data_IF_825976310433
#
_entry.id   IF_825976310433
#
_cell.length_a   1.000
_cell.length_b   1.000
_cell.length_c   1.000
_cell.angle_alpha   90.00
_cell.angle_beta   90.00
_cell.angle_gamma   90.00
#
_symmetry.space_group_name_H-M   'P 1'
#
loop_
_entity.id
_entity.type
_entity.pdbx_description
1 polymer ?
#
# COMPACT_ATOMS: atom_id res chain seq x y z
N UNK A 1 80.46 6.07 40.40
CA UNK A 1 81.24 5.63 38.73
C UNK A 1 80.13 6.38 37.59
N UNK A 2 81.14 7.16 37.15
CA UNK A 2 80.71 7.59 35.77
C UNK A 2 80.99 6.41 34.80
N UNK A 3 80.15 6.64 33.99
CA UNK A 3 80.41 5.58 32.43
C UNK A 3 81.13 5.98 31.51
N UNK A 4 81.92 5.42 31.03
CA UNK A 4 83.30 5.94 30.11
C UNK A 4 82.00 6.54 28.81
N UNK A 5 82.15 7.35 28.48
CA UNK A 5 82.22 7.94 26.90
C UNK A 5 81.60 6.93 26.07
N UNK A 6 82.78 6.25 25.70
CA UNK A 6 82.88 5.20 24.71
C UNK A 6 82.12 3.92 24.94
N UNK A 7 81.56 3.53 26.46
CA UNK A 7 81.04 3.08 26.78
C UNK A 7 79.41 2.84 26.43
N UNK A 8 79.23 4.29 26.65
CA UNK A 8 77.45 5.32 26.38
C UNK A 8 77.55 4.87 24.73
N UNK A 9 78.36 5.34 24.25
CA UNK A 9 78.20 5.62 22.39
C UNK A 9 78.15 4.15 22.00
N UNK A 10 78.69 2.87 22.67
CA UNK A 10 78.54 1.49 22.38
C UNK A 10 77.18 0.95 22.31
N UNK A 11 76.68 1.34 23.56
CA UNK A 11 75.46 0.74 24.25
C UNK A 11 74.21 1.73 23.11
N UNK A 12 74.40 3.00 22.39
CA UNK A 12 73.84 3.42 22.00
C UNK A 12 73.17 2.77 20.50
N UNK A 13 74.73 2.62 20.12
CA UNK A 13 74.65 2.01 18.41
C UNK A 13 74.54 0.77 18.59
N UNK A 14 74.48 -0.34 19.77
CA UNK A 14 73.87 -1.19 19.76
C UNK A 14 72.53 -1.25 19.90
N UNK A 15 71.60 -0.59 20.77
CA UNK A 15 70.38 -0.35 20.68
C UNK A 15 69.68 0.06 19.51
N UNK A 16 70.48 0.82 18.44
CA UNK A 16 69.82 1.71 17.31
C UNK A 16 70.26 -0.29 16.65
N UNK A 17 71.41 -0.20 16.03
CA UNK A 17 70.82 -1.78 16.05
C UNK A 17 70.58 -2.44 15.97
N UNK A 18 70.12 -2.83 17.18
CA UNK A 18 68.89 -4.03 17.49
C UNK A 18 67.61 -3.53 17.11
N UNK A 19 67.13 -2.12 17.30
CA UNK A 19 66.15 -1.83 16.61
C UNK A 19 65.79 -1.73 14.82
N UNK A 20 66.93 -1.35 14.60
CA UNK A 20 66.96 -1.49 12.91
C UNK A 20 66.51 -3.10 12.79
N UNK A 21 67.37 -3.75 13.38
CA UNK A 21 66.74 -5.68 13.16
C UNK A 21 65.31 -6.27 13.34
N UNK A 22 64.91 -5.40 14.38
CA UNK A 22 63.77 -5.52 14.40
C UNK A 22 62.84 -4.92 13.58
N UNK A 23 62.94 -3.29 13.67
CA UNK A 23 62.56 -3.48 12.02
C UNK A 23 61.96 -3.90 10.63
N UNK A 24 63.54 -4.42 10.34
CA UNK A 24 63.24 -4.98 9.13
C UNK A 24 62.88 -6.42 9.30
N UNK A 25 62.80 -7.08 10.42
CA UNK A 25 61.67 -8.63 10.15
C UNK A 25 60.27 -8.12 10.79
N UNK A 26 60.10 -7.18 11.33
CA UNK A 26 58.50 -7.10 11.11
C UNK A 26 58.11 -6.60 9.82
N UNK A 27 59.07 -5.47 8.81
CA UNK A 27 58.52 -5.02 7.33
C UNK A 27 59.09 -6.12 6.40
N UNK A 28 60.21 -7.05 6.91
CA UNK A 28 59.87 -7.99 5.68
C UNK A 28 59.27 -8.88 5.14
N UNK A 29 57.99 -9.37 5.86
CA UNK A 29 56.93 -9.92 5.06
C UNK A 29 55.91 -8.96 4.30
N UNK A 30 56.08 -7.69 4.41
CA UNK A 30 55.32 -6.59 3.95
C UNK A 30 56.24 -5.66 2.71
N UNK A 31 57.58 -5.97 2.41
CA UNK A 31 58.66 -5.18 2.01
C UNK A 31 58.27 -5.45 0.88
N UNK A 32 57.85 -6.60 -0.06
CA UNK A 32 57.38 -6.77 -1.35
C UNK A 32 56.78 -6.01 -2.03
N UNK A 33 55.97 -5.85 -1.23
CA UNK A 33 54.28 -5.32 -1.34
C UNK A 33 54.75 -3.50 -1.39
N UNK A 34 55.29 -3.30 -0.75
CA UNK A 34 55.82 -1.80 -0.15
C UNK A 34 57.28 -0.92 -1.61
N UNK A 35 58.19 -2.16 -2.07
CA UNK A 35 59.34 -1.96 -2.60
C UNK A 35 59.21 -1.75 -4.14
N UNK A 36 59.37 -0.98 -4.64
CA UNK A 36 59.27 -0.97 -6.17
C UNK A 36 60.59 -1.55 -7.14
N UNK A 37 61.38 -2.66 -6.34
CA UNK A 37 61.97 -3.16 -6.93
C UNK A 37 62.08 -4.92 -6.60
N UNK A 38 60.54 -5.19 -5.96
CA UNK A 38 60.32 -6.16 -5.82
C UNK A 38 60.30 -7.50 -7.30
N UNK A 39 60.30 -9.01 -6.97
CA UNK A 39 60.28 -9.70 -8.51
C UNK A 39 59.02 -9.63 -9.32
N UNK A 40 58.96 -9.44 -10.48
CA UNK A 40 57.68 -9.18 -11.14
C UNK A 40 56.40 -10.42 -11.09
N UNK A 41 56.44 -12.09 -10.41
CA UNK A 41 55.64 -12.46 -9.88
C UNK A 41 54.80 -11.73 -8.72
N UNK A 42 55.65 -11.25 -8.02
CA UNK A 42 54.86 -10.72 -7.14
C UNK A 42 54.22 -9.70 -7.38
N UNK A 43 54.28 -8.69 -7.94
CA UNK A 43 53.93 -7.64 -8.80
C UNK A 43 52.43 -8.21 -9.60
N UNK A 44 52.95 -9.32 -10.61
CA UNK A 44 51.78 -9.73 -11.22
C UNK A 44 50.66 -10.26 -10.16
N UNK A 45 50.96 -11.11 -9.39
CA UNK A 45 49.77 -11.62 -8.15
C UNK A 45 49.00 -10.39 -7.56
N UNK A 46 49.58 -9.30 -7.26
CA UNK A 46 49.13 -7.75 -6.58
C UNK A 46 48.42 -7.45 -7.56
N UNK A 47 48.58 -7.39 -8.95
CA UNK A 47 47.44 -6.45 -9.79
C UNK A 47 46.48 -7.02 -10.49
N UNK A 48 46.46 -9.08 -9.89
CA UNK A 48 45.40 -9.61 -10.41
C UNK A 48 44.52 -9.63 -8.93
N UNK A 49 45.14 -9.27 -7.93
CA UNK A 49 44.27 -9.41 -6.42
C UNK A 49 43.37 -8.33 -6.81
N UNK A 50 44.35 -6.63 -7.00
CA UNK A 50 43.76 -5.85 -7.06
C UNK A 50 42.73 -5.61 -8.25
N UNK A 51 42.77 -6.50 -8.95
CA UNK A 51 41.45 -6.57 -10.30
C UNK A 51 40.52 -7.37 -9.55
N UNK A 52 40.54 -8.24 -9.32
CA UNK A 52 40.00 -9.05 -8.32
C UNK A 52 38.85 -8.36 -7.53
N UNK A 53 39.71 -7.50 -6.37
CA UNK A 53 38.64 -6.79 -5.80
C UNK A 53 38.00 -5.34 -5.78
N UNK A 54 38.44 -4.62 -7.26
CA UNK A 54 37.10 -4.06 -7.73
C UNK A 54 36.46 -4.80 -8.98
N UNK A 55 36.79 -5.64 -9.56
CA UNK A 55 35.53 -6.76 -10.06
C UNK A 55 34.51 -6.91 -8.82
N UNK A 56 34.79 -7.55 -7.90
CA UNK A 56 33.78 -7.91 -6.41
C UNK A 56 33.22 -6.53 -6.16
N UNK A 57 33.88 -5.28 -5.97
CA UNK A 57 33.30 -4.28 -5.39
C UNK A 57 32.16 -3.84 -7.01
N UNK A 58 32.30 -4.04 -8.12
CA UNK A 58 31.60 -3.26 -9.29
C UNK A 58 30.50 -4.69 -9.12
N UNK A 59 30.91 -5.89 -8.96
CA UNK A 59 29.42 -6.94 -8.93
C UNK A 59 28.54 -6.65 -8.17
N UNK A 60 29.17 -6.35 -7.04
CA UNK A 60 28.59 -5.90 -5.72
C UNK A 60 27.58 -4.86 -5.76
N UNK A 61 27.64 -3.45 -6.62
CA UNK A 61 27.21 -2.80 -6.79
C UNK A 61 25.97 -2.83 -7.92
N UNK A 62 26.29 -4.14 -8.90
CA UNK A 62 25.84 -4.11 -10.04
C UNK A 62 24.27 -5.44 -9.23
N UNK A 63 24.69 -6.50 -8.70
CA UNK A 63 23.66 -6.94 -7.87
C UNK A 63 22.78 -6.41 -6.79
N UNK A 64 23.22 -5.31 -6.38
CA UNK A 64 22.20 -4.13 -5.33
C UNK A 64 21.41 -3.28 -6.44
N UNK A 65 21.64 -2.65 -7.54
CA UNK A 65 20.71 -2.18 -8.30
C UNK A 65 19.81 -3.09 -8.75
N UNK A 66 20.41 -4.47 -9.90
CA UNK A 66 19.18 -5.31 -9.85
C UNK A 66 18.47 -5.76 -9.13
N UNK A 67 18.77 -5.73 -7.73
CA UNK A 67 17.61 -6.10 -6.48
C UNK A 67 16.65 -4.92 -6.65
N UNK A 68 17.19 -4.09 -6.40
CA UNK A 68 16.27 -2.27 -6.30
C UNK A 68 15.25 -2.59 -7.32
N UNK A 69 16.05 -2.84 -8.36
CA UNK A 69 14.98 -2.74 -9.73
C UNK A 69 14.17 -3.89 -9.77
N UNK A 70 14.35 -5.47 -9.47
CA UNK A 70 13.79 -6.00 -9.62
C UNK A 70 12.10 -6.11 -8.04
N UNK A 71 12.60 -5.03 -7.13
CA UNK A 71 11.77 -4.97 -6.44
C UNK A 71 11.11 -3.84 -6.34
N UNK A 72 11.22 -2.62 -7.35
CA UNK A 72 10.57 -1.54 -7.75
C UNK A 72 10.08 -2.02 -8.85
N UNK A 73 9.97 -3.51 -9.78
CA UNK A 73 9.01 -3.79 -10.83
C UNK A 73 7.59 -4.44 -9.86
N UNK A 74 8.00 -5.40 -8.65
CA UNK A 74 7.40 -6.16 -8.42
C UNK A 74 6.45 -5.11 -7.64
N UNK A 75 6.66 -3.93 -6.79
CA UNK A 75 6.10 -2.79 -6.20
C UNK A 75 4.86 -2.36 -7.00
N UNK A 76 5.47 -1.72 -8.30
CA UNK A 76 4.56 -1.80 -9.07
C UNK A 76 3.71 -2.09 -9.50
N UNK A 77 3.68 -3.97 -10.17
CA UNK A 77 2.90 -4.57 -10.29
C UNK A 77 2.11 -4.82 -9.10
N UNK A 78 2.11 -5.30 -8.27
CA UNK A 78 1.37 -4.59 -6.78
C UNK A 78 0.27 -3.91 -6.93
N UNK A 79 0.42 -2.96 -7.20
CA UNK A 79 -0.22 -1.47 -6.87
C UNK A 79 -0.92 -1.41 -7.98
N UNK A 80 -0.59 -2.00 -9.55
CA UNK A 80 -1.46 -1.92 -10.33
C UNK A 80 -2.49 -3.17 -10.28
N UNK A 81 -2.23 -4.46 -9.63
CA UNK A 81 -3.54 -5.26 -9.07
C UNK A 81 -4.40 -4.73 -7.73
N UNK A 82 -4.18 -4.27 -6.59
CA UNK A 82 -4.20 -2.75 -5.87
C UNK A 82 -5.28 -2.28 -6.32
N UNK A 83 -5.02 -1.55 -7.20
CA UNK A 83 -5.76 -0.49 -7.88
C UNK A 83 -7.09 -0.89 -8.26
N UNK A 84 -6.48 -2.16 -9.71
CA UNK A 84 -8.06 -3.11 -10.14
C UNK A 84 -8.85 -3.46 -9.28
N UNK A 85 -8.13 -4.46 -7.78
CA UNK A 85 -9.19 -4.87 -6.84
C UNK A 85 -10.32 -3.97 -6.07
N UNK A 86 -9.45 -2.55 -5.94
CA UNK A 86 -9.89 -0.93 -5.23
C UNK A 86 -11.39 -0.74 -6.16
N UNK A 87 -10.93 -0.67 -7.62
CA UNK A 87 -12.24 -0.40 -8.72
C UNK A 87 -12.87 -1.50 -8.45
N UNK A 88 -13.33 -2.64 -8.55
CA UNK A 88 -14.02 -3.32 -8.55
C UNK A 88 -14.71 -3.31 -6.85
N UNK A 89 -14.18 -3.20 -6.29
CA UNK A 89 -14.89 -2.82 -4.91
C UNK A 89 -15.89 -1.75 -4.92
N UNK A 90 -15.25 -0.56 -5.45
CA UNK A 90 -15.40 1.03 -5.84
C UNK A 90 -17.04 0.42 -6.32
N UNK A 91 -17.12 -0.36 -7.54
CA UNK A 91 -17.92 -0.45 -8.52
C UNK A 91 -19.54 -1.45 -8.08
N UNK A 92 -18.72 -2.47 -7.10
CA UNK A 92 -19.91 -2.98 -5.86
C UNK A 92 -20.18 -1.99 -5.39
N UNK A 93 -19.68 -1.24 -4.14
CA UNK A 93 -20.35 -0.21 -3.53
C UNK A 93 -21.66 0.20 -4.31
N UNK A 94 -21.03 0.57 -5.36
CA UNK A 94 -21.91 2.07 -6.29
C UNK A 94 -23.00 1.18 -6.76
N UNK A 95 -22.70 -0.27 -7.29
CA UNK A 95 -24.11 -1.03 -7.23
C UNK A 95 -24.97 -1.45 -6.09
N UNK A 96 -24.53 -1.68 -4.71
CA UNK A 96 -25.00 -1.87 -3.85
C UNK A 96 -25.78 -0.52 -2.99
N UNK A 97 -25.29 0.55 -3.48
CA UNK A 97 -26.02 1.75 -2.98
C UNK A 97 -27.21 1.84 -3.82
N UNK A 98 -26.91 1.68 -5.78
CA UNK A 98 -28.20 2.05 -6.53
C UNK A 98 -29.40 0.85 -5.76
N UNK A 99 -29.25 -0.32 -5.54
CA UNK A 99 -30.14 -1.56 -5.28
C UNK A 99 -30.80 -1.28 -3.84
N UNK A 100 -29.91 -0.50 -3.04
CA UNK A 100 -30.54 -0.12 -1.83
C UNK A 100 -31.57 1.33 -1.74
N UNK A 101 -31.00 2.19 -2.23
CA UNK A 101 -31.95 3.30 -3.11
C UNK A 101 -33.01 2.52 -3.72
N UNK A 102 -33.20 1.99 -4.65
CA UNK A 102 -34.38 1.53 -5.41
C UNK A 102 -35.00 1.05 -4.43
N UNK A 103 -34.91 -0.34 -3.89
CA UNK A 103 -35.74 -1.05 -2.60
C UNK A 103 -36.29 0.20 -1.63
N UNK A 104 -35.73 1.56 -0.95
CA UNK A 104 -36.13 2.28 -0.44
C UNK A 104 -37.57 3.06 -1.36
N UNK A 105 -37.22 3.50 -2.41
CA UNK A 105 -38.20 4.21 -3.32
C UNK A 105 -39.41 3.30 -3.84
N UNK A 106 -39.09 2.00 -3.43
CA UNK A 106 -40.27 0.92 -3.32
C UNK A 106 -41.07 0.73 -2.70
N UNK A 107 -40.24 0.84 -1.51
CA UNK A 107 -41.05 0.80 0.06
C UNK A 107 -42.12 1.73 0.33
N UNK A 108 -41.47 3.08 -0.29
CA UNK A 108 -42.07 4.32 0.09
C UNK A 108 -43.45 4.13 -0.69
N UNK A 109 -42.94 3.96 -1.91
CA UNK A 109 -44.40 3.73 -3.12
C UNK A 109 -45.48 2.60 -2.18
N UNK A 110 -45.00 1.84 -1.55
CA UNK A 110 -46.24 1.12 -1.05
C UNK A 110 -46.78 1.61 0.09
N UNK A 111 -45.94 2.21 0.74
CA UNK A 111 -46.79 3.30 2.05
C UNK A 111 -47.93 4.46 1.29
N UNK A 112 -47.34 4.44 0.45
CA UNK A 112 -48.38 5.83 0.00
C UNK A 112 -49.09 5.08 -0.43
N UNK A 113 -49.47 4.28 -1.64
CA UNK A 113 -50.36 3.37 -2.64
C UNK A 113 -51.11 2.80 -1.19
N UNK A 114 -50.53 2.04 0.00
CA UNK A 114 -51.07 1.77 1.04
C UNK A 114 -52.07 2.69 1.78
N UNK A 115 -51.38 4.19 1.81
CA UNK A 115 -52.17 4.96 2.78
C UNK A 115 -53.72 5.64 1.72
N UNK A 116 -53.63 6.06 0.66
CA UNK A 116 -54.42 6.45 -0.34
C UNK A 116 -55.30 5.17 -0.40
N UNK A 117 -55.36 3.77 -0.62
CA UNK A 117 -56.29 2.51 -0.48
C UNK A 117 -56.91 2.49 0.90
N UNK A 118 -56.43 3.09 2.03
CA UNK A 118 -57.02 3.13 3.52
C UNK A 118 -57.84 4.44 3.34
N UNK A 119 -57.49 5.52 2.66
CA UNK A 119 -57.94 6.58 2.78
C UNK A 119 -59.52 6.73 1.57
N UNK A 120 -59.67 5.97 0.61
CA UNK A 120 -60.70 5.83 -0.17
C UNK A 120 -61.16 4.58 0.28
N UNK A 121 -61.00 3.61 1.06
CA UNK A 121 -61.91 2.33 1.98
C UNK A 121 -62.84 3.51 2.94
N UNK A 122 -62.07 4.37 3.60
CA UNK A 122 -62.46 5.31 4.36
C UNK A 122 -63.66 6.17 3.83
N UNK A 123 -63.82 7.00 2.99
CA UNK A 123 -64.59 7.75 1.99
C UNK A 123 -65.62 6.91 1.54
N UNK A 124 -65.27 5.91 1.22
CA UNK A 124 -66.50 4.42 0.55
C UNK A 124 -67.51 4.25 1.79
N UNK A 125 -66.96 3.86 3.03
CA UNK A 125 -67.73 3.72 4.23
C UNK A 125 -68.82 5.38 4.86
N UNK A 126 -68.15 6.24 4.00
CA UNK A 126 -68.83 7.38 4.70
C UNK A 126 -69.70 7.33 3.43
N UNK A 127 -69.75 7.54 2.35
CA UNK A 127 -70.96 7.17 1.39
C UNK A 127 -72.03 6.62 1.62
N UNK A 128 -71.48 5.02 1.87
CA UNK A 128 -72.64 4.08 2.75
C UNK A 128 -73.22 4.34 3.42
N UNK A 129 -72.84 4.96 4.71
CA UNK A 129 -73.31 5.60 5.83
C UNK A 129 -74.35 6.97 5.33
N UNK A 130 -74.12 7.69 4.61
CA UNK A 130 -75.38 8.58 4.22
C UNK A 130 -75.85 7.63 3.55
N UNK A 131 -76.01 7.07 2.15
CA UNK A 131 -76.94 6.65 1.60
C UNK A 131 -77.77 5.79 2.40
N UNK A 132 -77.54 4.56 3.56
CA UNK A 132 -78.44 4.26 4.83
C UNK A 132 -79.01 5.18 5.12
N UNK A 133 -78.53 6.00 6.14
CA UNK A 133 -79.37 7.84 6.88
C UNK A 133 -80.02 8.24 5.33
N UNK A 134 -79.94 8.42 3.99
CA UNK A 134 -81.10 8.86 3.75
C UNK A 134 -82.03 7.85 2.62
N UNK A 135 -81.70 6.67 2.94
CA UNK A 135 -83.08 5.51 2.68
C UNK A 135 -83.73 5.53 3.85
N UNK A 136 -83.26 5.73 5.37
CA UNK A 136 -84.07 5.81 6.28
C UNK A 136 -84.99 6.64 6.57
N UNK A 137 -84.51 7.72 6.15
CA UNK A 137 -85.25 9.21 6.19
C UNK A 137 -86.39 8.72 5.24
N UNK A 138 -86.76 8.28 3.86
CA UNK A 138 -87.24 8.52 2.72
C UNK A 138 -87.89 7.45 2.14
N UNK A 139 -87.37 6.20 2.77
CA UNK A 139 -88.58 5.04 2.59
C UNK A 139 -88.18 4.18 1.23
N UNK A 140 -86.72 4.44 0.47
CA UNK A 140 -86.23 4.57 -0.56
C UNK A 140 -85.08 3.56 -0.65
N UNK A 141 -84.78 2.63 -1.69
CA UNK A 141 -83.14 2.14 -1.91
C UNK A 141 -82.49 2.70 -2.50
N UNK A 142 -81.63 2.91 -2.38
CA UNK A 142 -80.28 4.07 -2.98
C UNK A 142 -79.15 3.12 -3.39
N UNK A 143 -78.86 2.89 -4.72
CA UNK A 143 -77.32 2.04 -5.00
C UNK A 143 -76.44 3.23 -5.03
N UNK A 144 -75.07 3.25 -5.01
CA UNK A 144 -74.08 3.72 -4.97
C UNK A 144 -74.12 4.65 -6.27
N UNK A 145 -74.52 3.71 -7.56
CA UNK A 145 -74.76 4.91 -8.80
C UNK A 145 -75.69 6.09 -8.77
N UNK A 146 -76.66 5.72 -7.45
CA UNK A 146 -77.52 7.46 -7.42
C UNK A 146 -76.64 8.62 -6.86
N UNK A 147 -75.47 8.53 -6.44
CA UNK A 147 -74.52 10.05 -6.02
C UNK A 147 -73.63 10.29 -7.06
N UNK A 148 -74.10 11.10 -7.70
CA UNK A 148 -73.36 11.40 -8.95
C UNK A 148 -72.41 13.03 -8.21
N UNK A 149 -71.54 12.66 -8.49
CA UNK A 149 -70.36 13.50 -8.11
C UNK A 149 -70.11 14.56 -9.35
N UNK A 150 -69.79 15.77 -9.25
CA UNK A 150 -69.05 16.82 -10.14
C UNK A 150 -68.27 16.28 -11.36
N UNK A 151 -67.79 15.04 -10.84
CA UNK A 151 -66.71 14.51 -11.69
C UNK A 151 -67.25 13.71 -12.93
N UNK A 152 -68.73 13.35 -12.35
CA UNK A 152 -69.25 12.16 -13.66
C UNK A 152 -70.49 12.41 -14.55
N UNK A 153 -70.20 13.76 -14.53
CA UNK A 153 -70.91 14.68 -15.71
C UNK A 153 -70.22 15.75 -16.59
N UNK A 154 -68.85 15.94 -16.72
CA UNK A 154 -68.18 16.05 -17.54
C UNK A 154 -66.99 14.98 -18.23
#
# INVERSE_FOLDING_TARGET
MGISQDTHESMATDAANYLCHQLQHLLGPISSATSQSGPWEERSVMVRLTQKLQKSKRNKWWRQRRRKHVAELFQKERADYDRVDQEADEWRAKQIAKDIAKRRVESMQQIARKKTNEERKRLESEVDLDLENYECFIDVTLTRDNNITTRNIY
#
